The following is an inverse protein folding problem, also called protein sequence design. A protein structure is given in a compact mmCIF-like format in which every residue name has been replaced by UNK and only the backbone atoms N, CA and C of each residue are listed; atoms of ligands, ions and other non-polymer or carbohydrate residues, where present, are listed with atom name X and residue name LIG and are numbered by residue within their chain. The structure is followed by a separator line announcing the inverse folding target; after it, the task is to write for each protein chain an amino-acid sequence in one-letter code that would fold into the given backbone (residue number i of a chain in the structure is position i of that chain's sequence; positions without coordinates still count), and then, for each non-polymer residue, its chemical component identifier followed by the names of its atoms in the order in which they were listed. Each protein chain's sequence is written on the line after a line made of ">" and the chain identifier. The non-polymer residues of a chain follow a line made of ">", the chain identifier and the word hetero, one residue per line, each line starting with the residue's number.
data_IF_782557880875
#
_entry.id   IF_782557880875
#
_cell.length_a   1.000
_cell.length_b   1.000
_cell.length_c   1.000
_cell.angle_alpha   90.00
_cell.angle_beta   90.00
_cell.angle_gamma   90.00
#
_symmetry.space_group_name_H-M   'P 1'
#
loop_
_entity.id
_entity.type
_entity.pdbx_description
1 polymer ?
#
# COMPACT_ATOMS: atom_id res chain seq x y z
N UNK A 1 -21.81 -10.95 -12.01
CA UNK A 1 -21.54 -12.51 -11.19
C UNK A 1 -23.07 -13.32 -11.66
N UNK A 2 -22.95 -14.89 -12.12
CA UNK A 2 -24.31 -15.57 -11.49
C UNK A 2 -25.35 -15.42 -10.18
N UNK A 3 -26.41 -15.51 -9.86
CA UNK A 3 -27.04 -15.36 -9.49
C UNK A 3 -26.64 -16.11 -7.94
N UNK A 4 -26.70 -15.85 -6.54
CA UNK A 4 -26.61 -16.54 -5.87
C UNK A 4 -27.19 -18.20 -5.07
N UNK A 5 -28.59 -18.20 -5.81
CA UNK A 5 -29.50 -19.09 -6.30
C UNK A 5 -28.52 -20.15 -7.29
N UNK A 6 -27.83 -19.75 -8.24
CA UNK A 6 -27.75 -20.74 -9.52
C UNK A 6 -25.91 -21.25 -9.12
N UNK A 7 -25.78 -20.11 -8.10
CA UNK A 7 -24.16 -20.37 -7.42
C UNK A 7 -24.58 -22.22 -6.51
N UNK A 8 -25.64 -22.15 -5.64
CA UNK A 8 -26.39 -22.35 -4.30
C UNK A 8 -26.65 -23.91 -5.09
N UNK A 9 -27.55 -23.81 -6.08
CA UNK A 9 -27.25 -24.87 -6.63
C UNK A 9 -27.00 -25.63 -7.55
N UNK A 10 -25.15 -25.13 -7.69
CA UNK A 10 -24.27 -26.71 -8.16
C UNK A 10 -23.75 -27.54 -7.35
N UNK A 11 -24.24 -28.73 -7.55
CA UNK A 11 -24.02 -29.88 -7.16
C UNK A 11 -22.99 -30.34 -6.18
N UNK A 12 -21.84 -29.98 -6.45
CA UNK A 12 -20.40 -29.65 -5.77
C UNK A 12 -20.85 -28.77 -4.38
N UNK A 13 -21.64 -27.72 -4.72
CA UNK A 13 -21.83 -26.54 -3.46
C UNK A 13 -22.88 -27.13 -2.34
N UNK A 14 -23.92 -27.65 -2.80
CA UNK A 14 -25.05 -29.12 -2.14
C UNK A 14 -24.38 -29.34 -1.66
N UNK A 15 -23.24 -30.29 -1.60
CA UNK A 15 -22.23 -31.15 -1.16
C UNK A 15 -21.51 -30.96 -0.22
N UNK A 16 -21.20 -29.69 -0.22
CA UNK A 16 -19.61 -29.23 0.53
C UNK A 16 -21.13 -28.36 2.07
N UNK A 17 -21.72 -27.85 1.68
CA UNK A 17 -23.29 -27.43 2.75
C UNK A 17 -23.42 -28.10 3.33
N UNK A 18 -24.11 -29.24 2.93
CA UNK A 18 -24.51 -30.50 3.72
C UNK A 18 -23.32 -31.31 4.64
N UNK A 19 -22.06 -31.29 4.07
CA UNK A 19 -20.46 -31.42 4.49
C UNK A 19 -20.74 -31.35 5.86
N UNK A 20 -21.12 -29.51 5.65
CA UNK A 20 -20.82 -28.57 6.56
C UNK A 20 -21.69 -28.68 8.10
N UNK A 21 -23.05 -28.94 7.45
CA UNK A 21 -24.24 -29.03 8.15
C UNK A 21 -23.91 -30.11 9.21
N UNK A 22 -23.43 -31.52 8.66
CA UNK A 22 -23.38 -32.83 9.49
C UNK A 22 -22.22 -32.38 10.60
N UNK A 23 -21.16 -31.75 9.88
CA UNK A 23 -20.21 -31.12 11.09
C UNK A 23 -20.92 -30.63 12.00
N UNK A 24 -21.46 -29.38 11.68
CA UNK A 24 -22.61 -28.91 12.84
C UNK A 24 -23.15 -29.45 13.68
N UNK A 25 -24.28 -30.26 13.15
CA UNK A 25 -25.04 -30.88 13.66
C UNK A 25 -24.23 -31.99 14.80
N UNK A 26 -23.28 -32.33 14.37
CA UNK A 26 -22.32 -33.60 15.52
C UNK A 26 -21.64 -32.97 16.37
N UNK A 27 -20.85 -31.89 16.24
CA UNK A 27 -20.16 -31.08 17.08
C UNK A 27 -20.48 -29.72 17.98
N UNK A 28 -21.30 -29.42 17.37
CA UNK A 28 -22.20 -28.08 17.91
C UNK A 28 -21.63 -26.77 18.19
N UNK A 29 -21.45 -25.78 18.65
CA UNK A 29 -20.87 -24.31 18.73
C UNK A 29 -20.15 -24.37 18.50
N UNK A 30 -18.82 -25.44 19.10
CA UNK A 30 -17.39 -25.37 18.97
C UNK A 30 -17.07 -25.55 18.07
N UNK A 31 -17.65 -26.59 16.85
CA UNK A 31 -17.22 -27.51 15.60
C UNK A 31 -17.75 -26.58 14.71
N UNK A 32 -18.99 -25.27 14.95
CA UNK A 32 -19.35 -23.87 14.36
C UNK A 32 -17.95 -23.12 14.16
N UNK A 33 -17.28 -22.55 15.24
CA UNK A 33 -16.54 -21.60 15.88
C UNK A 33 -15.41 -21.98 15.26
N UNK A 34 -14.72 -23.28 15.01
CA UNK A 34 -13.59 -23.82 14.92
C UNK A 34 -13.75 -24.21 13.18
N UNK A 35 -14.74 -24.14 12.23
CA UNK A 35 -15.18 -23.85 10.72
C UNK A 35 -14.73 -22.74 10.23
N UNK A 36 -15.25 -21.53 11.44
CA UNK A 36 -15.42 -19.93 11.04
C UNK A 36 -13.50 -19.74 11.03
N UNK A 37 -13.04 -19.93 12.62
CA UNK A 37 -11.53 -19.99 12.31
C UNK A 37 -10.54 -20.42 11.27
N UNK A 38 -10.77 -21.46 10.92
CA UNK A 38 -10.60 -22.43 9.30
C UNK A 38 -10.77 -21.41 8.15
N UNK A 39 -11.91 -20.82 8.48
CA UNK A 39 -12.45 -19.72 7.23
C UNK A 39 -11.58 -18.51 7.38
N UNK A 40 -11.66 -17.68 8.36
CA UNK A 40 -10.85 -16.27 8.69
C UNK A 40 -9.32 -16.53 8.20
N UNK A 41 -8.61 -17.79 8.64
CA UNK A 41 -7.07 -18.59 8.79
C UNK A 41 -6.83 -18.57 7.37
N UNK A 42 -8.08 -19.20 6.57
CA UNK A 42 -7.44 -19.25 4.89
C UNK A 42 -8.04 -17.87 4.06
N UNK A 43 -8.73 -17.33 4.94
CA UNK A 43 -8.91 -15.29 3.93
C UNK A 43 -7.74 -14.87 3.99
N UNK A 44 -7.40 -14.63 5.25
CA UNK A 44 -5.62 -14.46 5.84
C UNK A 44 -5.07 -14.95 5.14
N UNK A 45 -4.52 -16.27 4.58
CA UNK A 45 -3.68 -16.83 3.55
C UNK A 45 -3.54 -16.48 2.58
N UNK A 46 -4.88 -15.88 1.86
CA UNK A 46 -5.29 -15.72 0.36
C UNK A 46 -5.06 -14.55 0.64
N UNK A 47 -5.05 -13.54 1.82
CA UNK A 47 -4.90 -11.84 1.19
C UNK A 47 -2.89 -11.99 1.66
N UNK A 48 -3.00 -12.38 1.98
CA UNK A 48 -1.15 -12.79 2.30
C UNK A 48 -0.74 -13.14 1.43
N UNK A 49 -0.75 -14.19 0.61
CA UNK A 49 -0.30 -14.85 -1.02
C UNK A 49 -0.83 -13.96 -1.87
N UNK A 50 -1.94 -12.86 -1.93
CA UNK A 50 -2.28 -12.17 -3.16
C UNK A 50 -1.22 -11.22 -2.82
N UNK A 51 -0.91 -10.27 -1.82
CA UNK A 51 0.18 -9.60 -1.22
C UNK A 51 1.67 -10.10 -1.71
N UNK A 52 1.80 -11.11 -1.36
CA UNK A 52 3.31 -11.87 -1.81
C UNK A 52 3.35 -12.00 -3.07
N UNK A 53 2.27 -12.44 -3.90
CA UNK A 53 2.16 -11.75 -5.71
C UNK A 53 2.27 -10.83 -6.24
N UNK A 54 1.72 -9.59 -5.38
CA UNK A 54 1.85 -8.65 -5.92
C UNK A 54 3.48 -7.64 -5.36
N UNK A 55 3.97 -8.40 -4.00
CA UNK A 55 5.39 -8.01 -3.94
C UNK A 55 6.45 -9.13 -4.70
N UNK A 56 6.37 -9.90 -5.81
CA UNK A 56 6.84 -10.29 -6.43
C UNK A 56 6.69 -9.62 -7.69
N UNK A 57 4.96 -8.97 -8.22
CA UNK A 57 5.26 -8.89 -9.69
C UNK A 57 5.53 -7.17 -9.60
N UNK A 58 6.20 -6.59 -8.34
CA UNK A 58 6.58 -5.05 -8.30
C UNK A 58 8.09 -5.97 -7.89
N UNK A 59 8.38 -6.87 -8.47
CA UNK A 59 10.05 -6.88 -8.42
C UNK A 59 10.02 -7.02 -10.22
N UNK A 60 9.32 -6.59 -10.80
CA UNK A 60 10.61 -6.70 -12.49
C UNK A 60 11.70 -6.69 -12.45
N UNK A 61 12.56 -7.52 -13.40
CA UNK A 61 13.67 -7.65 -13.30
C UNK A 61 14.74 -6.52 -12.89
N UNK A 62 14.92 -5.60 -11.60
CA UNK A 62 15.91 -4.92 -11.14
C UNK A 62 17.26 -5.00 -12.28
N UNK A 63 17.61 -4.20 -12.82
CA UNK A 63 18.75 -4.55 -13.24
C UNK A 63 19.79 -4.15 -12.39
N UNK A 64 20.81 -4.88 -12.48
CA UNK A 64 21.23 -4.92 -11.39
C UNK A 64 23.23 -4.21 -12.18
N UNK A 65 23.46 -2.96 -11.48
CA UNK A 65 24.19 -2.04 -12.01
C UNK A 65 25.48 -1.87 -11.56
N UNK A 66 26.61 -0.73 -11.77
CA UNK A 66 27.93 -0.34 -11.21
C UNK A 66 27.04 1.03 -10.23
N UNK A 67 28.55 1.01 -9.88
CA UNK A 67 28.60 2.61 -8.79
C UNK A 67 28.45 3.95 -9.13
N UNK A 68 29.07 3.31 -10.69
CA UNK A 68 28.58 5.30 -11.68
C UNK A 68 27.26 5.11 -11.99
N UNK A 69 26.80 4.27 -12.37
CA UNK A 69 25.25 4.08 -12.94
C UNK A 69 24.71 4.44 -11.34
N UNK A 70 24.55 3.75 -10.63
CA UNK A 70 23.84 4.06 -9.14
C UNK A 70 24.44 5.65 -9.04
N UNK A 71 25.49 6.49 -9.28
CA UNK A 71 25.60 8.00 -8.85
C UNK A 71 24.64 8.53 -9.72
N UNK A 72 25.06 8.37 -11.10
CA UNK A 72 23.81 8.68 -12.10
C UNK A 72 21.79 9.07 -11.90
N UNK A 73 22.11 7.44 -11.48
CA UNK A 73 20.36 7.33 -11.14
C UNK A 73 20.01 8.66 -9.97
N UNK A 74 20.82 8.59 -8.69
CA UNK A 74 20.50 8.70 -7.63
C UNK A 74 20.73 10.77 -8.06
N UNK A 75 22.19 11.04 -9.02
CA UNK A 75 21.79 12.43 -9.25
C UNK A 75 20.66 12.60 -10.30
N UNK A 76 19.96 11.99 -11.06
CA UNK A 76 18.76 12.16 -12.07
C UNK A 76 17.75 12.21 -10.90
N UNK A 77 16.84 11.26 -9.63
CA UNK A 77 16.15 11.52 -9.09
C UNK A 77 16.01 12.49 -8.09
N UNK A 78 17.44 13.06 -7.55
CA UNK A 78 17.68 13.58 -6.92
C UNK A 78 16.76 15.01 -8.07
N UNK A 79 17.16 15.66 -8.83
CA UNK A 79 17.03 16.67 -10.33
C UNK A 79 15.54 16.27 -10.04
N UNK A 80 15.01 15.12 -10.64
CA UNK A 80 13.76 15.43 -10.98
C UNK A 80 12.76 16.08 -9.43
N UNK A 81 12.79 15.57 -8.56
CA UNK A 81 12.75 15.64 -6.65
C UNK A 81 12.79 17.30 -6.87
N UNK A 82 13.84 18.05 -7.18
CA UNK A 82 14.05 19.35 -7.43
C UNK A 82 13.20 19.89 -8.28
N UNK A 83 12.82 19.34 -9.65
CA UNK A 83 12.12 20.35 -10.50
C UNK A 83 11.06 20.00 -10.31
N UNK A 84 10.45 18.80 -9.84
CA UNK A 84 9.18 18.85 -9.30
C UNK A 84 8.23 20.12 -8.09
N UNK A 85 9.48 19.85 -7.23
CA UNK A 85 9.46 20.70 -6.42
C UNK A 85 9.52 22.08 -6.77
N UNK A 86 10.35 22.46 -7.68
CA UNK A 86 10.06 23.99 -8.45
C UNK A 86 8.53 24.10 -8.97
N UNK A 87 7.89 23.33 -9.30
CA UNK A 87 6.70 23.37 -10.38
C UNK A 87 5.93 23.01 -9.29
N UNK A 88 5.83 22.63 -7.86
CA UNK A 88 4.88 22.38 -7.08
C UNK A 88 4.83 23.34 -6.53
N UNK A 89 5.70 24.27 -6.23
CA UNK A 89 5.52 26.36 -5.52
C UNK A 89 5.07 26.89 -6.33
N UNK A 90 5.05 26.67 -8.09
CA UNK A 90 4.72 27.86 -9.21
C UNK A 90 2.99 27.27 -9.21
N UNK A 91 2.51 25.93 -8.40
CA UNK A 91 0.87 25.59 -8.71
C UNK A 91 0.94 24.81 -9.96
N UNK A 92 1.93 24.15 -10.33
CA UNK A 92 2.06 23.69 -11.52
C UNK A 92 2.00 21.96 -11.22
N UNK A 93 1.18 21.43 -10.57
CA UNK A 93 0.62 20.42 -9.72
C UNK A 93 0.98 18.84 -10.67
N UNK A 94 0.71 19.28 -11.92
CA UNK A 94 0.43 18.08 -13.35
C UNK A 94 2.00 18.04 -13.82
N UNK A 95 2.86 18.80 -13.75
CA UNK A 95 4.52 18.82 -14.15
C UNK A 95 4.89 18.57 -13.04
N UNK A 96 4.87 18.85 -11.91
CA UNK A 96 5.34 17.80 -10.97
C UNK A 96 5.58 16.80 -10.33
N UNK A 97 4.25 16.29 -10.58
CA UNK A 97 3.42 14.92 -10.79
C UNK A 97 4.41 14.16 -12.05
N UNK A 98 4.50 14.41 -12.92
CA UNK A 98 5.42 13.95 -14.09
C UNK A 98 6.71 14.36 -14.09
N UNK A 99 7.46 15.21 -13.28
CA UNK A 99 9.26 14.99 -12.94
C UNK A 99 9.07 13.41 -11.76
N UNK A 100 8.18 13.82 -10.72
CA UNK A 100 8.40 12.87 -9.78
C UNK A 100 7.82 11.04 -10.50
N UNK A 101 6.92 11.23 -11.73
CA UNK A 101 6.72 9.34 -12.17
C UNK A 101 7.90 9.27 -13.09
N UNK A 102 8.68 10.14 -13.65
CA UNK A 102 9.31 9.83 -14.25
C UNK A 102 10.52 9.72 -12.88
N UNK A 103 11.13 9.79 -12.23
CA UNK A 103 12.06 9.59 -11.05
C UNK A 103 11.78 8.04 -10.76
N UNK A 104 10.15 8.00 -10.12
CA UNK A 104 10.04 6.33 -10.19
C UNK A 104 10.39 5.60 -10.80
N UNK A 105 9.80 5.97 -11.85
CA UNK A 105 10.14 4.94 -13.37
C UNK A 105 11.86 4.53 -13.42
N UNK A 106 12.24 5.10 -12.75
CA UNK A 106 13.87 5.40 -13.23
C UNK A 106 14.50 4.53 -11.83
N UNK A 107 14.24 5.00 -10.55
CA UNK A 107 14.19 4.48 -9.44
C UNK A 107 14.18 2.87 -9.42
N UNK A 108 13.21 2.57 -9.49
CA UNK A 108 12.44 1.17 -9.18
C UNK A 108 13.18 0.07 -10.57
N UNK A 109 13.70 0.63 -11.15
CA UNK A 109 14.57 -0.31 -12.92
C UNK A 109 15.70 -0.46 -11.73
N UNK A 110 16.50 0.08 -11.28
CA UNK A 110 17.89 -0.33 -11.17
C UNK A 110 18.20 -0.85 -9.69
N UNK A 111 19.18 -1.59 -9.38
CA UNK A 111 19.78 -1.97 -7.81
C UNK A 111 21.47 -2.07 -7.82
N UNK A 112 21.96 -2.29 -7.01
CA UNK A 112 22.99 -3.21 -6.48
C UNK A 112 23.62 -4.12 -6.45
N UNK A 113 24.36 -4.85 -6.62
CA UNK A 113 24.89 -5.80 -6.20
C UNK A 113 23.98 -6.14 -4.69
N UNK A 114 23.70 -7.18 -4.59
CA UNK A 114 23.04 -7.63 -2.89
C UNK A 114 23.63 -7.29 -1.95
N UNK A 115 25.08 -7.33 -1.68
CA UNK A 115 26.85 -6.99 -1.40
C UNK A 115 26.47 -5.35 -0.81
N UNK A 116 26.66 -4.65 -1.78
CA UNK A 116 26.22 -3.33 -1.31
C UNK A 116 24.62 -2.59 -0.76
N UNK A 117 24.82 -2.90 0.82
CA UNK A 117 23.74 -2.60 1.21
C UNK A 117 23.43 -0.87 1.40
N UNK A 118 24.49 -0.18 1.35
CA UNK A 118 24.24 1.12 1.79
C UNK A 118 23.77 1.47 0.31
N UNK A 119 24.20 1.48 -0.81
CA UNK A 119 23.91 1.97 -2.23
C UNK A 119 22.45 1.67 -2.32
N UNK A 120 22.39 0.22 -1.70
CA UNK A 120 20.59 -0.06 -2.34
C UNK A 120 19.87 0.74 -1.10
N UNK A 121 20.10 0.49 -0.17
CA UNK A 121 19.77 1.62 0.79
C UNK A 121 19.27 3.08 0.67
N UNK A 122 20.31 3.70 -0.07
CA UNK A 122 20.20 5.16 -0.53
C UNK A 122 19.21 5.24 -2.07
N UNK A 123 19.36 4.12 -2.95
CA UNK A 123 18.47 4.02 -4.01
C UNK A 123 17.17 4.15 -2.83
N UNK A 124 16.52 3.05 -2.14
CA UNK A 124 15.32 3.12 -1.51
C UNK A 124 14.90 4.46 -0.70
N UNK A 125 15.64 4.92 0.19
CA UNK A 125 15.41 6.37 0.50
C UNK A 125 14.94 7.38 -0.10
N UNK A 126 15.97 7.26 -1.56
CA UNK A 126 15.36 8.41 -2.32
C UNK A 126 14.06 7.98 -3.12
N UNK A 127 13.81 6.29 -3.56
CA UNK A 127 12.77 5.97 -4.40
C UNK A 127 11.31 6.16 -3.21
N UNK A 128 11.54 6.33 -1.79
CA UNK A 128 10.49 6.17 -0.92
C UNK A 128 10.09 7.88 -0.91
N UNK A 129 10.84 8.45 -0.47
CA UNK A 129 11.02 10.08 -1.16
C UNK A 129 10.09 10.54 -1.98
N UNK A 130 10.45 9.65 -3.52
CA UNK A 130 9.93 9.99 -4.24
C UNK A 130 8.75 9.86 -4.74
N UNK A 131 8.23 8.93 -4.31
CA UNK A 131 6.27 7.84 -4.52
C UNK A 131 5.78 8.80 -3.43
N UNK A 132 6.48 9.31 -2.03
CA UNK A 132 5.52 10.16 -1.19
C UNK A 132 5.13 11.60 -2.07
N UNK A 133 6.21 11.83 -2.61
CA UNK A 133 5.61 12.83 -3.70
C UNK A 133 4.65 12.63 -4.78
N UNK A 134 4.84 12.03 -5.23
CA UNK A 134 3.90 11.61 -6.38
C UNK A 134 2.58 11.10 -5.98
N UNK A 135 2.12 10.55 -4.64
CA UNK A 135 1.24 10.14 -3.86
C UNK A 135 0.51 11.50 -3.42
N UNK A 136 1.29 12.16 -3.08
CA UNK A 136 0.74 13.76 -2.38
C UNK A 136 0.16 14.36 -3.70
N UNK A 137 1.09 14.73 -4.81
CA UNK A 137 0.43 15.39 -6.29
C UNK A 137 -0.71 14.52 -6.84
N UNK A 138 -0.42 13.11 -7.18
CA UNK A 138 -1.72 12.34 -7.50
C UNK A 138 -3.12 12.66 -6.60
N UNK A 139 -2.87 12.67 -5.00
CA UNK A 139 -4.15 13.15 -4.13
C UNK A 139 -4.67 14.75 -4.66
N UNK A 140 -3.66 15.58 -5.28
CA UNK A 140 -4.81 16.88 -5.44
C UNK A 140 -5.23 17.01 -6.64
N UNK A 141 -4.55 15.89 -7.54
CA UNK A 141 -5.62 15.87 -8.61
C UNK A 141 -6.56 15.06 -9.27
N UNK A 142 -6.60 14.42 -7.89
CA UNK A 142 -7.96 13.44 -7.69
C UNK A 142 -7.46 12.24 -8.58
N UNK A 143 -6.18 11.81 -8.65
CA UNK A 143 -6.09 10.69 -9.15
C UNK A 143 -5.70 9.29 -8.14
N UNK A 144 -6.69 8.97 -7.43
CA UNK A 144 -6.52 8.22 -6.63
C UNK A 144 -6.33 6.79 -6.10
N UNK A 145 -6.41 6.28 -7.50
CA UNK A 145 -5.72 4.95 -7.88
C UNK A 145 -4.09 4.83 -7.63
N UNK A 146 -3.92 5.86 -8.49
CA UNK A 146 -2.53 6.32 -8.35
C UNK A 146 -1.90 6.53 -7.31
N UNK A 147 -2.24 7.61 -6.54
CA UNK A 147 -1.54 8.27 -5.03
C UNK A 147 -1.92 7.03 -4.19
N UNK A 148 -2.80 5.78 -4.38
CA UNK A 148 -2.65 4.87 -3.53
C UNK A 148 -1.28 3.69 -3.81
N UNK A 149 -1.72 2.86 -4.80
CA UNK A 149 -0.38 2.39 -5.28
C UNK A 149 0.60 3.05 -5.53
N UNK A 150 0.91 4.50 -5.28
CA UNK A 150 2.54 5.23 -4.82
C UNK A 150 2.75 4.76 -3.23
N UNK A 151 1.69 5.49 -2.47
CA UNK A 151 1.55 5.04 -1.33
C UNK A 151 1.76 3.92 -0.65
N UNK A 152 1.33 2.77 -1.20
CA UNK A 152 1.39 1.26 -0.70
C UNK A 152 3.07 1.07 -1.60
N UNK A 153 3.83 1.35 -2.33
CA UNK A 153 4.87 0.75 -2.75
C UNK A 153 5.75 1.77 -1.98
N UNK A 154 5.83 2.94 -1.31
CA UNK A 154 6.27 3.39 -0.09
C UNK A 154 6.30 2.45 1.09
N UNK A 155 4.95 2.42 1.45
CA UNK A 155 5.43 1.27 2.48
C UNK A 155 5.95 -0.09 3.07
N UNK A 156 6.14 -0.27 1.09
CA UNK A 156 6.82 -1.59 0.96
C UNK A 156 8.14 -1.57 0.90
N UNK A 157 8.76 0.04 1.03
CA UNK A 157 10.33 0.29 1.20
C UNK A 157 10.34 1.08 2.67
N UNK A 158 9.52 1.21 3.14
CA UNK A 158 9.33 1.64 4.77
C UNK A 158 7.80 1.81 5.57
N UNK A 159 7.54 0.21 5.78
CA UNK A 159 6.21 0.43 6.53
C UNK A 159 5.73 0.83 7.46
N UNK A 160 7.01 1.68 8.45
CA UNK A 160 6.91 2.66 9.58
C UNK A 160 6.78 3.96 9.55
N UNK A 161 6.38 4.46 8.01
CA UNK A 161 6.59 5.94 7.31
C UNK A 161 5.26 6.44 7.20
N UNK A 162 4.73 7.23 8.59
CA UNK A 162 3.59 8.08 9.01
C UNK A 162 3.30 8.92 7.68
N UNK A 163 3.77 9.79 6.68
CA UNK A 163 3.72 10.59 5.93
C UNK A 163 3.34 9.13 4.79
N UNK A 164 3.91 8.20 4.72
CA UNK A 164 3.27 7.38 3.54
C UNK A 164 1.66 6.89 3.91
N UNK A 165 1.39 6.21 5.02
CA UNK A 165 0.26 6.07 5.52
C UNK A 165 -0.65 7.12 5.48
N UNK A 166 -0.44 8.20 5.89
CA UNK A 166 -1.22 9.52 5.64
C UNK A 166 -1.97 9.35 4.74
N UNK A 167 -0.72 9.64 3.37
CA UNK A 167 -1.44 9.49 2.23
C UNK A 167 -2.18 8.14 1.38
N UNK A 168 -2.05 6.82 2.09
CA UNK A 168 -3.02 6.08 1.65
C UNK A 168 -4.16 6.32 2.51
N UNK A 169 -4.21 6.59 3.51
CA UNK A 169 -5.71 6.94 3.66
C UNK A 169 -6.49 8.14 3.37
N UNK A 170 -5.66 9.20 2.90
CA UNK A 170 -6.61 10.45 1.89
C UNK A 170 -6.51 9.46 0.39
N UNK A 171 -6.13 8.63 -0.36
CA UNK A 171 -6.37 8.08 -1.58
C UNK A 171 -7.29 7.00 -1.02
N UNK A 172 -7.44 6.56 0.17
CA UNK A 172 -8.83 5.63 0.25
C UNK A 172 -10.11 6.39 0.36
N UNK A 173 -10.32 6.84 1.00
CA UNK A 173 -10.83 8.24 1.18
C UNK A 173 -11.77 9.13 -0.04
N UNK A 174 -10.72 9.05 -1.01
CA UNK A 174 -11.10 9.72 -2.69
C UNK A 174 -11.89 8.37 -3.50
N UNK A 175 -11.73 7.04 -2.84
CA UNK A 175 -12.03 6.42 -3.73
C UNK A 175 -12.98 5.59 -3.02
N UNK A 176 -13.44 5.93 -1.95
CA UNK A 176 -15.02 5.30 -1.09
C UNK A 176 -14.34 4.15 0.18
N UNK A 177 -13.12 3.81 0.32
CA UNK A 177 -13.04 2.77 0.89
C UNK A 177 -12.63 3.05 2.36
N UNK A 178 -13.63 3.16 2.83
CA UNK A 178 -13.73 3.55 4.06
C UNK A 178 -12.96 2.67 5.15
N UNK A 179 -13.02 1.80 5.25
CA UNK A 179 -12.77 0.23 6.11
C UNK A 179 -11.56 0.22 6.30
N UNK A 180 -11.07 0.18 5.02
CA UNK A 180 -9.27 0.51 4.80
C UNK A 180 -8.40 1.45 4.64
N UNK A 181 -9.60 2.65 5.09
CA UNK A 181 -8.79 3.81 5.23
C UNK A 181 -8.90 3.87 6.98
N UNK A 182 -9.74 3.52 7.74
CA UNK A 182 -9.59 3.00 8.80
C UNK A 182 -8.64 2.29 9.81
N UNK A 183 -7.98 1.15 9.14
CA UNK A 183 -7.58 0.66 9.45
C UNK A 183 -5.87 1.40 9.10
N UNK A 184 -5.84 2.22 7.92
CA UNK A 184 -4.58 3.10 7.92
C UNK A 184 -4.55 4.02 8.97
N UNK A 185 -5.87 4.67 9.16
CA UNK A 185 -5.60 5.48 10.40
C UNK A 185 -5.16 4.61 12.13
N UNK A 186 -5.55 3.67 12.21
CA UNK A 186 -4.82 2.97 13.38
C UNK A 186 -3.51 2.63 13.10
N UNK A 187 -3.33 1.98 12.20
CA UNK A 187 -1.80 1.86 11.49
C UNK A 187 -0.97 3.33 12.45
N UNK A 188 -1.39 4.57 11.66
CA UNK A 188 -0.44 5.94 11.95
C UNK A 188 -0.41 5.99 13.22
N UNK A 189 -1.61 5.44 14.39
CA UNK A 189 -2.02 5.83 15.67
C UNK A 189 -1.15 5.09 16.44
N UNK A 190 -1.23 3.53 15.87
CA UNK A 190 -0.13 2.35 16.30
C UNK A 190 1.67 2.88 16.43
N UNK A 191 1.84 3.71 14.75
CA UNK A 191 3.11 4.12 14.74
C UNK A 191 3.84 5.41 15.79
N UNK A 192 2.88 6.12 15.86
CA UNK A 192 2.97 7.31 16.68
C UNK A 192 3.51 7.28 18.07
N UNK A 193 2.92 6.13 19.20
CA UNK A 193 3.28 5.76 20.33
C UNK A 193 4.64 5.73 20.34
N UNK A 194 4.93 6.55 21.46
CA UNK A 194 6.27 7.29 21.73
C UNK A 194 6.77 8.82 21.26
N UNK A 195 6.00 8.92 20.21
CA UNK A 195 6.64 10.23 19.10
C UNK A 195 6.44 11.71 20.14
N UNK A 196 6.82 12.63 20.26
CA UNK A 196 6.70 13.67 20.87
C UNK A 196 5.30 14.38 20.43
N UNK A 197 4.79 13.99 19.12
CA UNK A 197 3.47 14.78 18.31
C UNK A 197 2.70 14.03 18.01
N UNK A 198 2.44 12.84 18.98
CA UNK A 198 1.79 12.08 19.04
C UNK A 198 -0.23 12.80 19.31
N UNK A 199 0.02 13.37 20.10
CA UNK A 199 -1.11 14.30 20.31
C UNK A 199 -1.81 14.97 19.32
N UNK A 200 -0.96 16.17 18.59
CA UNK A 200 -1.06 16.27 17.28
C UNK A 200 -1.73 15.62 15.80
N UNK A 201 -0.80 14.23 15.97
CA UNK A 201 -1.58 13.28 15.08
C UNK A 201 -2.37 12.27 15.85
N UNK A 202 -2.75 12.50 16.62
CA UNK A 202 -4.47 11.96 17.28
C UNK A 202 -5.55 12.94 16.50
N UNK A 203 -5.10 14.19 17.08
CA UNK A 203 -6.01 15.41 16.80
C UNK A 203 -6.19 15.46 15.40
N UNK A 204 -4.99 14.86 14.12
CA UNK A 204 -5.61 15.25 12.65
C UNK A 204 -6.18 13.70 12.54
N UNK A 205 -5.88 13.28 12.79
CA UNK A 205 -6.59 11.30 13.10
C UNK A 205 -8.04 11.56 13.68
N UNK A 206 -8.39 11.84 14.20
CA UNK A 206 -9.65 12.58 14.53
C UNK A 206 -10.49 13.43 14.08
N UNK A 207 -10.10 14.63 13.59
CA UNK A 207 -10.27 15.45 12.47
C UNK A 207 -11.04 14.76 11.00
N UNK A 208 -10.02 13.53 10.86
CA UNK A 208 -10.53 12.70 9.53
C UNK A 208 -11.37 12.21 10.05
N UNK A 209 -11.61 11.49 11.21
CA UNK A 209 -12.64 10.25 11.13
C UNK A 209 -14.24 11.26 11.29
N UNK A 210 -14.22 12.25 11.69
CA UNK A 210 -14.95 13.37 11.90
C UNK A 210 -16.13 13.38 11.13
N UNK A 211 -15.37 13.23 9.24
CA UNK A 211 -15.20 13.82 8.26
C UNK A 211 -15.84 13.23 7.57
N UNK A 212 -16.25 11.53 7.76
CA UNK A 212 -16.52 10.35 7.80
C UNK A 212 -17.41 10.16 8.14
N UNK A 213 -18.32 10.42 9.19
CA UNK A 213 -19.19 10.00 10.40
C UNK A 213 -20.17 11.22 9.87
#
# INVERSE_FOLDING_TARGET
>A
GAPLSAVLDRPEKLHELRGMRQRIDRGGPAAAQAMMDEFDARAAERVADARRKLEDSGRGHRVVSDTETMTKILNFGNKCKKDGYLEWQKGNIEEALSSWRVADEYLKKYKLPDADKHGNKLIADMHSAVLKNVAQAAIRLGYWTEALAAADDALRIDDQDHKAWFRRACALEGLGRLAEEEDALDRIEDLAVGRPDRDRIRKDLRAKRERIA
#
